data_IF_058783497968
#
_entry.id   IF_058783497968
#
_cell.length_a   1.000
_cell.length_b   1.000
_cell.length_c   1.000
_cell.angle_alpha   90.00
_cell.angle_beta   90.00
_cell.angle_gamma   90.00
#
_symmetry.space_group_name_H-M   'P 1'
#
loop_
_entity.id
_entity.type
_entity.pdbx_description
1 polymer ?
#
# COMPACT_ATOMS: atom_id res chain seq x y z
N UNK A 1 9.38 -49.65 23.74
CA UNK A 1 8.87 -49.68 25.04
C UNK A 1 8.19 -48.23 25.49
N UNK A 2 7.52 -46.97 25.03
CA UNK A 2 6.19 -46.73 25.59
C UNK A 2 6.67 -46.18 26.46
N UNK A 3 6.39 -45.53 27.21
CA UNK A 3 6.41 -44.20 28.50
C UNK A 3 5.39 -43.39 28.40
N UNK A 4 4.06 -42.59 27.75
CA UNK A 4 3.38 -41.87 27.65
C UNK A 4 3.04 -41.74 29.63
N UNK A 5 3.07 -40.36 29.97
CA UNK A 5 2.03 -40.00 30.54
C UNK A 5 1.18 -38.43 30.70
N UNK A 6 0.79 -38.08 30.54
CA UNK A 6 -0.70 -36.89 31.08
C UNK A 6 -0.60 -36.75 32.27
N UNK A 7 -0.66 -35.07 32.57
CA UNK A 7 -1.55 -34.36 33.64
C UNK A 7 -1.21 -32.52 33.58
N UNK A 8 -2.07 -31.85 33.80
CA UNK A 8 -3.30 -31.73 33.85
C UNK A 8 -3.79 -30.42 33.21
N UNK A 9 -5.38 -30.84 32.80
CA UNK A 9 -6.32 -29.46 32.15
C UNK A 9 -6.33 -28.37 33.70
N UNK A 10 -6.70 -27.16 33.20
CA UNK A 10 -8.29 -26.54 33.60
C UNK A 10 -8.17 -26.00 34.51
N UNK A 11 -8.48 -24.29 35.28
CA UNK A 11 -9.10 -23.74 35.74
C UNK A 11 -9.54 -22.31 35.08
N UNK A 12 -10.53 -21.98 34.68
CA UNK A 12 -12.03 -22.10 34.84
C UNK A 12 -12.70 -21.06 36.04
N UNK A 13 -12.88 -20.00 35.50
CA UNK A 13 -13.43 -18.97 36.57
C UNK A 13 -14.63 -18.53 35.70
N UNK A 14 -15.95 -18.65 35.89
CA UNK A 14 -16.94 -18.85 35.34
C UNK A 14 -17.93 -17.78 36.40
N UNK A 15 -18.55 -16.82 36.06
CA UNK A 15 -19.59 -15.85 35.42
C UNK A 15 -20.30 -15.55 37.15
N UNK A 16 -20.84 -14.34 37.24
CA UNK A 16 -22.27 -13.66 37.62
C UNK A 16 -22.72 -12.13 37.74
N UNK A 17 -23.86 -12.13 36.61
CA UNK A 17 -24.86 -12.26 36.59
C UNK A 17 -25.34 -10.71 37.45
N UNK A 18 -26.39 -9.85 36.80
CA UNK A 18 -27.68 -9.72 36.88
C UNK A 18 -28.13 -8.44 36.23
N UNK A 19 -29.31 -8.77 35.47
CA UNK A 19 -30.02 -7.05 35.48
C UNK A 19 -30.31 -6.52 33.97
N UNK A 20 -31.43 -6.09 33.56
CA UNK A 20 -32.68 -6.08 34.08
C UNK A 20 -33.85 -6.37 32.68
N UNK A 21 -34.71 -7.47 33.09
CA UNK A 21 -35.95 -7.60 32.42
C UNK A 21 -36.63 -6.58 32.19
N UNK A 22 -36.89 -6.10 31.01
CA UNK A 22 -37.78 -5.21 30.39
C UNK A 22 -39.25 -5.50 29.46
N UNK A 23 -40.72 -5.14 29.85
CA UNK A 23 -41.42 -5.88 29.99
C UNK A 23 -42.25 -5.82 29.04
N UNK A 24 -42.98 -7.04 28.46
CA UNK A 24 -43.97 -7.03 27.61
C UNK A 24 -45.18 -5.69 27.72
N UNK A 25 -45.10 -4.83 26.99
CA UNK A 25 -46.06 -4.00 26.51
C UNK A 25 -47.11 -4.73 25.50
N UNK A 26 -47.84 -5.32 25.40
CA UNK A 26 -49.45 -5.67 24.68
C UNK A 26 -49.84 -4.61 24.51
N UNK A 27 -50.61 -4.24 24.04
CA UNK A 27 -51.67 -4.45 23.04
C UNK A 27 -52.79 -3.64 22.13
N UNK A 28 -52.94 -3.52 20.87
CA UNK A 28 -53.81 -2.77 20.55
C UNK A 28 -53.49 -1.25 19.93
N UNK A 29 -53.99 -1.03 18.38
CA UNK A 29 -54.86 -1.11 17.51
C UNK A 29 -54.08 0.00 15.98
N UNK A 30 -54.03 -0.71 15.28
CA UNK A 30 -54.48 -0.32 14.26
C UNK A 30 -53.98 -1.52 12.84
N UNK A 31 -54.58 -2.06 12.07
CA UNK A 31 -54.42 -2.62 11.05
C UNK A 31 -54.21 -1.78 10.01
N UNK A 32 -53.41 -1.29 9.45
CA UNK A 32 -52.87 -0.83 8.34
C UNK A 32 -52.18 -1.16 7.16
N UNK A 33 -53.11 -2.54 6.74
CA UNK A 33 -52.86 -2.85 5.27
C UNK A 33 -51.34 -2.45 4.30
N UNK A 34 -50.13 -3.37 4.43
CA UNK A 34 -49.89 -4.00 3.09
C UNK A 34 -49.07 -2.74 2.23
N UNK A 35 -48.20 -3.42 1.97
CA UNK A 35 -47.02 -3.38 0.55
C UNK A 35 -46.16 -2.02 0.37
N UNK A 36 -44.82 -2.39 1.69
CA UNK A 36 -43.74 -1.80 1.07
C UNK A 36 -43.53 -2.88 -0.33
N UNK A 37 -43.87 -2.30 -1.27
CA UNK A 37 -43.69 -2.30 -3.01
C UNK A 37 -42.83 -1.48 -3.83
N UNK A 38 -41.73 -0.46 -2.43
CA UNK A 38 -40.96 0.09 -3.23
C UNK A 38 -40.56 -0.80 -4.83
N UNK A 39 -41.48 -1.17 -5.98
CA UNK A 39 -40.58 -1.30 -6.99
C UNK A 39 -39.39 -0.58 -7.46
N UNK A 40 -38.66 -0.29 -7.24
CA UNK A 40 -37.20 0.53 -8.40
C UNK A 40 -37.64 0.37 -9.14
N UNK A 41 -38.94 1.33 -9.82
CA UNK A 41 -38.59 1.64 -11.30
C UNK A 41 -37.12 1.36 -11.99
N UNK A 42 -37.01 0.09 -12.49
CA UNK A 42 -35.99 0.24 -13.53
C UNK A 42 -36.05 1.38 -14.11
N UNK A 43 -35.71 2.43 -14.06
CA UNK A 43 -35.51 3.37 -15.06
C UNK A 43 -35.63 3.29 -16.11
N UNK A 44 -36.68 3.39 -16.75
CA UNK A 44 -36.13 3.40 -17.79
C UNK A 44 -35.13 3.94 -18.93
N UNK A 45 -34.63 3.48 -19.63
CA UNK A 45 -33.31 3.67 -20.49
C UNK A 45 -33.58 5.54 -20.84
N UNK A 46 -34.50 5.63 -21.12
CA UNK A 46 -34.83 7.21 -21.21
C UNK A 46 -34.80 8.17 -19.81
N UNK A 47 -35.04 7.64 -19.21
CA UNK A 47 -35.06 8.35 -17.60
C UNK A 47 -33.75 8.35 -17.14
N UNK A 48 -32.38 7.45 -17.43
CA UNK A 48 -31.36 7.26 -17.20
C UNK A 48 -30.86 8.07 -17.95
N UNK A 49 -30.76 8.54 -19.10
CA UNK A 49 -30.85 9.31 -20.44
C UNK A 49 -30.72 10.96 -19.96
N UNK A 50 -32.19 11.23 -19.15
CA UNK A 50 -32.62 12.28 -18.78
C UNK A 50 -31.69 12.54 -17.75
N UNK A 51 -31.49 11.63 -16.56
CA UNK A 51 -31.02 11.90 -15.11
C UNK A 51 -29.13 12.02 -15.68
N UNK A 52 -28.99 11.35 -16.24
CA UNK A 52 -27.50 11.47 -16.75
C UNK A 52 -27.01 12.79 -17.42
N UNK A 53 -28.25 13.25 -18.33
CA UNK A 53 -27.96 14.65 -18.94
C UNK A 53 -28.35 15.70 -18.08
N UNK A 54 -28.81 15.74 -17.05
CA UNK A 54 -29.04 16.68 -15.71
C UNK A 54 -27.99 16.41 -14.91
N UNK A 55 -27.21 15.82 -14.94
CA UNK A 55 -26.61 15.09 -13.85
C UNK A 55 -24.84 16.19 -14.27
N UNK A 56 -25.22 15.33 -16.08
CA UNK A 56 -23.70 16.13 -16.49
C UNK A 56 -23.80 17.77 -16.79
N UNK A 57 -24.81 18.26 -17.33
CA UNK A 57 -25.14 19.62 -17.07
C UNK A 57 -25.16 20.23 -16.19
N UNK A 58 -25.10 19.63 -14.86
CA UNK A 58 -24.83 20.31 -13.08
C UNK A 58 -23.13 20.04 -13.25
N UNK A 59 -22.95 18.82 -13.65
CA UNK A 59 -21.06 19.18 -13.27
C UNK A 59 -20.20 19.84 -14.03
N UNK A 60 -20.71 19.87 -15.70
CA UNK A 60 -20.28 21.53 -16.44
C UNK A 60 -20.43 23.07 -16.00
N UNK A 61 -21.61 22.53 -15.18
CA UNK A 61 -21.85 23.73 -14.12
C UNK A 61 -20.95 23.93 -12.59
N UNK A 62 -20.89 22.93 -12.37
CA UNK A 62 -19.80 22.91 -11.22
C UNK A 62 -18.36 23.00 -11.58
N UNK A 63 -18.15 22.41 -12.66
CA UNK A 63 -16.77 23.08 -13.15
C UNK A 63 -16.47 24.23 -13.55
N UNK A 64 -17.46 25.52 -14.09
CA UNK A 64 -17.37 26.82 -14.69
C UNK A 64 -17.27 27.12 -13.43
N UNK A 65 -18.25 26.78 -12.10
CA UNK A 65 -18.16 27.78 -10.94
C UNK A 65 -16.41 27.44 -10.21
N UNK A 66 -15.83 26.35 -10.59
CA UNK A 66 -14.67 26.17 -9.89
C UNK A 66 -13.61 27.09 -10.71
N UNK A 67 -13.67 27.02 -11.87
CA UNK A 67 -12.90 27.77 -12.41
C UNK A 67 -13.14 29.74 -12.55
N UNK A 68 -14.21 29.88 -11.59
CA UNK A 68 -14.01 31.47 -11.20
C UNK A 68 -13.71 31.62 -10.10
N UNK A 69 -12.51 32.36 -10.16
CA UNK A 69 -11.21 32.74 -8.68
C UNK A 69 -12.21 33.31 -7.18
N UNK A 70 -13.76 33.87 -8.07
CA UNK A 70 -14.32 34.64 -6.57
C UNK A 70 -15.66 33.99 -5.85
N UNK A 71 -15.59 32.29 -6.40
CA UNK A 71 -16.52 31.32 -6.18
C UNK A 71 -16.09 31.23 -4.79
N UNK A 72 -16.67 31.60 -3.33
CA UNK A 72 -15.96 31.47 -2.11
C UNK A 72 -16.31 29.65 -2.09
N UNK A 73 -15.81 28.85 -2.44
CA UNK A 73 -15.83 27.45 -2.05
C UNK A 73 -15.04 27.21 -1.40
N UNK A 74 -15.00 26.69 -0.18
CA UNK A 74 -14.05 26.29 0.81
C UNK A 74 -14.31 24.94 0.64
N UNK A 75 -13.69 24.04 -0.41
CA UNK A 75 -13.50 22.84 -0.40
C UNK A 75 -12.37 22.53 0.31
N UNK A 76 -12.39 22.09 1.42
CA UNK A 76 -11.76 21.04 2.01
C UNK A 76 -10.53 19.85 1.48
N UNK A 77 -9.97 20.63 0.40
CA UNK A 77 -8.90 20.19 -0.19
C UNK A 77 -8.19 19.68 0.16
N UNK A 78 -8.48 17.86 0.12
CA UNK A 78 -7.78 17.47 0.94
C UNK A 78 -5.72 17.82 0.82
N UNK A 79 -5.08 17.33 1.55
CA UNK A 79 -3.56 17.59 1.52
C UNK A 79 -2.95 17.79 0.06
N UNK A 80 -2.25 18.50 -0.12
CA UNK A 80 -1.62 18.45 -1.11
C UNK A 80 -1.40 17.48 -2.02
N UNK A 81 -2.23 17.15 -3.27
CA UNK A 81 -2.08 15.98 -3.70
C UNK A 81 -0.51 16.12 -4.80
N UNK A 82 -0.04 15.27 -4.29
CA UNK A 82 1.03 15.26 -4.63
C UNK A 82 1.21 15.35 -6.51
N UNK A 83 2.02 15.74 -7.40
CA UNK A 83 1.66 15.85 -8.76
C UNK A 83 1.86 14.69 -9.23
N UNK A 84 1.52 13.79 -9.96
CA UNK A 84 1.25 12.46 -10.29
C UNK A 84 2.72 11.88 -11.14
N UNK A 85 3.22 12.84 -12.01
CA UNK A 85 4.87 12.89 -12.03
C UNK A 85 5.49 12.83 -10.79
N UNK A 86 5.69 13.67 -9.90
CA UNK A 86 6.29 13.31 -8.52
C UNK A 86 6.24 11.95 -8.04
N UNK A 87 5.05 11.22 -8.07
CA UNK A 87 4.52 10.15 -7.69
C UNK A 87 5.44 8.93 -8.41
N UNK A 88 5.57 9.06 -9.56
CA UNK A 88 5.66 8.55 -10.78
C UNK A 88 7.45 8.68 -10.86
N UNK A 89 8.12 9.28 -10.20
CA UNK A 89 9.34 9.38 -10.25
C UNK A 89 9.65 8.88 -9.01
N UNK A 90 9.25 8.88 -7.38
CA UNK A 90 9.74 8.09 -6.69
C UNK A 90 9.65 6.48 -6.57
N UNK A 91 8.35 6.24 -7.73
CA UNK A 91 8.36 4.79 -7.47
C UNK A 91 9.17 4.13 -8.31
N UNK A 92 10.14 5.28 -9.22
CA UNK A 92 11.26 4.94 -10.53
C UNK A 92 11.88 4.99 -9.42
N UNK A 93 12.38 5.32 -8.72
CA UNK A 93 13.85 5.86 -7.74
C UNK A 93 13.55 4.42 -6.94
N UNK A 94 12.35 4.00 -6.09
CA UNK A 94 12.34 3.30 -5.22
C UNK A 94 12.49 1.87 -5.75
N UNK A 95 12.36 1.68 -6.90
CA UNK A 95 12.30 -0.16 -7.86
C UNK A 95 13.66 0.37 -8.16
N UNK A 96 14.46 1.12 -8.77
CA UNK A 96 15.98 1.61 -9.08
C UNK A 96 17.18 1.14 -7.91
N UNK A 97 16.53 1.77 -6.27
CA UNK A 97 17.28 1.23 -5.99
C UNK A 97 17.26 -0.31 -5.40
N UNK A 98 16.13 -0.46 -5.17
CA UNK A 98 15.89 -2.16 -5.24
C UNK A 98 16.56 -3.05 -6.17
N UNK A 99 16.62 -2.98 -7.13
CA UNK A 99 17.38 -3.49 -7.99
C UNK A 99 18.78 -3.62 -7.99
N UNK A 100 19.33 -2.02 -7.34
CA UNK A 100 20.69 -1.93 -7.08
C UNK A 100 21.23 -2.82 -5.98
N UNK A 101 19.98 -2.97 -5.10
CA UNK A 101 20.34 -3.66 -3.80
C UNK A 101 20.89 -5.22 -3.91
N UNK A 102 19.56 -5.56 -4.76
CA UNK A 102 19.30 -6.93 -5.07
C UNK A 102 21.03 -7.27 -6.09
N UNK A 103 21.50 -6.44 -7.03
CA UNK A 103 22.75 -6.66 -8.13
C UNK A 103 23.77 -6.41 -6.97
N UNK A 104 23.97 -5.57 -5.96
CA UNK A 104 25.10 -5.88 -4.86
C UNK A 104 25.30 -6.53 -3.92
N UNK A 105 23.97 -7.70 -3.73
CA UNK A 105 24.16 -8.90 -3.07
C UNK A 105 24.41 -10.04 -3.63
N UNK A 106 24.11 -10.32 -4.86
CA UNK A 106 24.47 -10.96 -5.75
C UNK A 106 25.96 -11.07 -6.22
N UNK A 107 26.73 -9.61 -6.32
CA UNK A 107 27.67 -9.74 -6.55
C UNK A 107 28.29 -9.67 -5.47
N UNK A 108 28.35 -9.36 -4.09
CA UNK A 108 28.75 -9.54 -2.76
C UNK A 108 28.86 -11.51 -3.09
N UNK A 109 27.67 -12.08 -2.96
CA UNK A 109 27.47 -13.87 -2.83
C UNK A 109 29.11 -14.26 -3.69
N UNK A 110 29.05 -13.73 -5.18
CA UNK A 110 29.88 -14.30 -6.15
C UNK A 110 31.43 -13.78 -5.67
N UNK A 111 31.80 -13.08 -5.47
CA UNK A 111 33.09 -12.59 -4.81
C UNK A 111 33.50 -12.71 -3.22
N UNK A 112 32.35 -13.00 -2.43
CA UNK A 112 32.96 -14.17 -1.42
C UNK A 112 33.50 -15.49 -1.94
N UNK A 113 32.41 -16.15 -2.45
CA UNK A 113 32.47 -17.47 -3.25
C UNK A 113 33.90 -17.36 -4.22
N UNK A 114 33.86 -16.27 -4.71
CA UNK A 114 35.02 -16.50 -5.79
C UNK A 114 36.82 -16.36 -4.47
N UNK A 115 36.74 -15.29 -3.60
CA UNK A 115 37.99 -15.72 -2.63
C UNK A 115 37.97 -16.73 -1.67
N UNK A 116 36.82 -17.27 -1.74
CA UNK A 116 37.11 -18.80 -0.88
C UNK A 116 37.84 -19.70 -1.75
N UNK A 117 37.36 -19.71 -3.15
CA UNK A 117 38.15 -20.87 -3.99
C UNK A 117 39.57 -20.51 -4.65
N UNK A 118 39.92 -19.17 -4.45
CA UNK A 118 41.01 -19.05 -4.71
C UNK A 118 42.27 -19.24 -3.11
N UNK A 119 41.57 -19.53 -2.29
CA UNK A 119 42.01 -18.86 -0.97
C UNK A 119 42.51 -17.56 -0.15
N UNK A 120 42.21 -16.58 -0.69
CA UNK A 120 42.21 -14.92 -0.85
C UNK A 120 41.63 -14.67 0.49
N UNK A 121 42.29 -13.78 1.26
CA UNK A 121 41.59 -13.19 2.01
C UNK A 121 41.13 -12.06 1.97
N UNK A 122 40.01 -11.16 2.29
CA UNK A 122 39.91 -9.90 2.36
C UNK A 122 40.59 -8.65 2.73
N UNK A 123 41.94 -9.36 3.41
CA UNK A 123 42.95 -8.43 3.91
C UNK A 123 44.14 -8.06 3.22
N UNK A 124 44.41 -9.17 2.17
CA UNK A 124 45.21 -9.66 1.20
C UNK A 124 44.75 -8.55 -0.18
N UNK A 125 43.72 -9.14 -0.22
CA UNK A 125 43.15 -8.20 -1.49
C UNK A 125 42.92 -6.86 -1.64
N UNK A 126 42.53 -6.35 -0.12
CA UNK A 126 42.36 -4.77 0.35
C UNK A 126 44.26 -4.06 -0.06
N UNK A 127 44.88 -5.01 0.71
CA UNK A 127 46.28 -4.43 0.86
C UNK A 127 47.08 -4.37 -0.36
N UNK A 128 46.40 -5.05 -1.56
CA UNK A 128 46.88 -5.40 -3.46
C UNK A 128 46.15 -4.39 -3.98
N UNK A 129 45.01 -3.76 -3.49
CA UNK A 129 44.30 -3.08 -4.00
C UNK A 129 44.83 -1.56 -3.76
N UNK A 130 45.02 -1.51 -2.40
CA UNK A 130 45.48 0.00 -1.38
C UNK A 130 47.21 -0.18 -2.76
N UNK A 131 47.88 -0.95 -2.47
CA UNK A 131 49.45 -0.90 -3.24
C UNK A 131 49.12 -0.53 -4.89
N UNK A 132 48.09 -1.18 -5.19
CA UNK A 132 47.97 -0.63 -7.16
C UNK A 132 47.72 0.76 -6.82
N UNK A 133 46.71 1.28 -6.41
CA UNK A 133 46.55 2.48 -6.52
C UNK A 133 47.34 3.22 -5.67
N UNK A 134 48.06 2.96 -4.81
CA UNK A 134 49.20 4.13 -4.32
C UNK A 134 50.36 4.32 -5.52
N UNK A 135 50.85 3.42 -6.16
CA UNK A 135 51.93 3.34 -7.00
C UNK A 135 51.03 3.59 -8.70
N UNK A 136 49.71 4.69 -8.62
CA UNK A 136 48.95 4.72 -9.66
C UNK A 136 48.75 3.62 -11.01
N UNK A 137 49.15 2.68 -10.50
CA UNK A 137 48.84 1.38 -11.52
C UNK A 137 47.42 1.61 -12.09
N UNK A 138 46.42 1.34 -10.93
CA UNK A 138 45.18 1.65 -10.98
C UNK A 138 44.38 3.24 -10.67
N UNK A 139 43.72 3.44 -11.24
CA UNK A 139 43.27 4.96 -11.53
C UNK A 139 41.60 4.62 -10.39
N UNK A 140 41.02 5.52 -9.69
CA UNK A 140 40.30 4.93 -8.54
C UNK A 140 38.51 4.80 -9.70
N UNK A 141 38.84 6.21 -10.45
CA UNK A 141 37.22 6.80 -11.15
C UNK A 141 37.14 5.77 -12.51
N UNK A 142 38.17 5.12 -13.03
CA UNK A 142 38.02 4.81 -14.46
C UNK A 142 37.41 2.74 -14.17
N UNK A 143 36.54 3.04 -14.57
CA UNK A 143 36.10 1.55 -14.84
C UNK A 143 36.43 1.01 -15.84
N UNK A 144 37.49 -0.31 -15.75
CA UNK A 144 38.00 -0.58 -17.37
C UNK A 144 37.19 -1.13 -18.27
N UNK A 145 37.17 -0.52 -19.36
CA UNK A 145 36.19 -0.56 -20.13
C UNK A 145 35.10 0.77 -20.70
N UNK A 146 35.45 1.58 -20.12
CA UNK A 146 34.52 2.81 -20.48
C UNK A 146 34.96 3.72 -21.50
N UNK A 147 35.62 3.33 -22.74
CA UNK A 147 36.14 3.56 -23.65
C UNK A 147 35.14 3.23 -24.86
N UNK A 148 34.38 4.49 -25.60
CA UNK A 148 33.41 4.18 -26.45
C UNK A 148 33.89 5.36 -27.35
#
# INVERSE_FOLDING_TARGET
>A
MLGSFKRLCTVFVKKCYVGSHIDHFKQGVNETSMKYQKVEKQLDEREKLRKFRELDDAFAQALRQLDDPDSGFDIPTGPPVRSLATLEKDDVEAKQKEQQQEQDRLFKQRFEALLAEYGVGHYDLAELAETLLSYELWQLDTVPGEQQ
#
